data_IF_390618092000
#
_entry.id   IF_390618092000
#
_cell.length_a   1.000
_cell.length_b   1.000
_cell.length_c   1.000
_cell.angle_alpha   90.00
_cell.angle_beta   90.00
_cell.angle_gamma   90.00
#
_symmetry.space_group_name_H-M   'P 1'
#
loop_
_entity.id
_entity.type
_entity.pdbx_description
1 polymer ?
#
# COMPACT_ATOMS: atom_id res chain seq x y z
N UNK A 1 -20.93 6.85 17.22
CA UNK A 1 -19.34 7.47 16.96
C UNK A 1 -18.92 6.85 16.13
N UNK A 2 -19.41 5.49 16.02
CA UNK A 2 -18.20 4.51 14.98
C UNK A 2 -19.40 4.64 13.91
N UNK A 3 -20.35 5.06 13.37
CA UNK A 3 -20.85 5.74 11.97
C UNK A 3 -19.88 6.76 11.76
N UNK A 4 -20.13 7.53 12.49
CA UNK A 4 -19.39 9.16 12.17
C UNK A 4 -17.83 8.86 11.52
N UNK A 5 -17.24 7.88 12.44
CA UNK A 5 -15.58 7.92 12.04
C UNK A 5 -15.79 6.75 11.07
N UNK A 6 -16.62 5.64 10.38
CA UNK A 6 -16.83 5.27 8.95
C UNK A 6 -16.91 5.92 7.95
N UNK A 7 -18.42 6.57 7.98
CA UNK A 7 -18.02 8.00 7.34
C UNK A 7 -17.13 8.81 6.82
N UNK A 8 -16.62 9.28 8.00
CA UNK A 8 -15.62 10.47 7.98
C UNK A 8 -14.31 9.30 7.15
N UNK A 9 -13.95 8.28 7.83
CA UNK A 9 -12.82 7.07 6.89
C UNK A 9 -13.46 7.24 5.16
N UNK A 10 -14.38 6.74 4.99
CA UNK A 10 -14.92 6.46 3.45
C UNK A 10 -14.84 8.00 2.63
N UNK A 11 -15.18 9.07 3.58
CA UNK A 11 -15.29 10.44 2.59
C UNK A 11 -13.32 11.05 2.14
N UNK A 12 -13.14 10.40 3.32
CA UNK A 12 -11.58 10.80 2.92
C UNK A 12 -10.72 10.47 1.85
N UNK A 13 -11.08 8.96 1.85
CA UNK A 13 -10.24 7.97 1.09
C UNK A 13 -10.73 8.58 -0.46
N UNK A 14 -12.19 9.05 -0.74
CA UNK A 14 -12.90 9.57 -1.59
C UNK A 14 -12.51 10.30 -2.10
N UNK A 15 -12.45 11.46 -0.92
CA UNK A 15 -11.20 12.89 -1.56
C UNK A 15 -10.04 12.58 -2.23
N UNK A 16 -9.03 11.77 -1.33
CA UNK A 16 -7.51 11.63 -2.01
C UNK A 16 -8.30 10.90 -3.61
N UNK A 17 -8.90 10.23 -3.59
CA UNK A 17 -8.96 9.64 -5.71
C UNK A 17 -9.53 10.28 -6.05
N UNK A 18 -10.57 11.04 -5.66
CA UNK A 18 -11.13 12.44 -6.71
C UNK A 18 -9.86 13.16 -7.04
N UNK A 19 -9.00 13.69 -6.26
CA UNK A 19 -8.25 15.02 -6.05
C UNK A 19 -6.69 15.02 -6.89
N UNK A 20 -6.25 13.30 -6.13
CA UNK A 20 -4.50 13.34 -6.51
C UNK A 20 -4.81 12.84 -7.55
N UNK A 21 -5.23 12.28 -8.70
CA UNK A 21 -4.76 12.11 -9.75
C UNK A 21 -4.35 13.83 -10.48
N UNK A 22 -5.53 14.45 -10.59
CA UNK A 22 -5.41 16.04 -11.29
C UNK A 22 -3.92 17.06 -10.83
N UNK A 23 -4.18 16.63 -9.03
CA UNK A 23 -2.94 17.21 -8.57
C UNK A 23 -1.49 17.00 -9.11
N UNK A 24 -1.25 14.99 -8.98
CA UNK A 24 -0.54 14.73 -9.70
C UNK A 24 0.16 14.74 -11.14
N UNK A 25 -0.84 14.83 -11.76
CA UNK A 25 -0.65 15.50 -13.37
C UNK A 25 0.20 17.09 -13.03
N UNK A 26 -0.47 18.06 -12.14
CA UNK A 26 0.14 19.11 -12.49
C UNK A 26 1.32 19.10 -11.41
N UNK A 27 1.83 18.39 -10.99
CA UNK A 27 3.21 18.30 -10.67
C UNK A 27 4.06 17.96 -11.45
N UNK A 28 3.65 16.60 -12.60
CA UNK A 28 4.61 16.36 -13.72
C UNK A 28 4.94 17.19 -14.57
N UNK A 29 3.66 18.00 -14.98
CA UNK A 29 3.53 19.26 -15.73
C UNK A 29 4.43 20.19 -15.47
N UNK A 30 4.82 20.18 -13.96
CA UNK A 30 5.59 21.28 -13.48
C UNK A 30 7.19 20.56 -13.46
N UNK A 31 7.33 19.69 -14.37
CA UNK A 31 8.66 19.43 -14.31
C UNK A 31 9.45 18.06 -13.21
N UNK A 32 8.66 18.00 -12.29
CA UNK A 32 8.82 16.70 -10.72
C UNK A 32 8.75 15.69 -11.37
N UNK A 33 9.78 14.61 -11.32
CA UNK A 33 10.14 13.78 -11.65
C UNK A 33 9.68 12.54 -10.54
N UNK A 34 8.68 11.76 -11.13
CA UNK A 34 8.28 10.67 -10.34
C UNK A 34 9.44 9.35 -10.66
N UNK A 35 9.77 9.16 -9.27
CA UNK A 35 10.82 8.17 -9.04
C UNK A 35 10.38 7.13 -7.90
N UNK A 36 10.71 5.70 -8.35
CA UNK A 36 10.72 4.81 -7.45
C UNK A 36 11.73 3.80 -6.89
N UNK A 37 11.45 3.89 -5.67
CA UNK A 37 12.93 3.19 -4.55
C UNK A 37 13.33 1.83 -5.23
N UNK A 38 14.31 1.74 -5.30
CA UNK A 38 15.23 0.26 -5.71
C UNK A 38 14.34 -0.44 -5.16
N UNK A 39 14.08 -1.78 -6.07
CA UNK A 39 13.87 -2.85 -5.47
C UNK A 39 14.55 -3.65 -3.97
N UNK A 40 16.37 -3.44 -3.96
CA UNK A 40 17.54 -3.59 -3.17
C UNK A 40 16.97 -3.15 -1.93
N UNK A 41 16.60 -1.49 -1.97
CA UNK A 41 16.33 -0.28 -0.77
C UNK A 41 15.45 -0.96 -0.09
N UNK A 42 13.94 -1.32 -0.47
CA UNK A 42 12.75 -1.55 -0.44
C UNK A 42 12.80 -3.16 0.08
N UNK A 43 13.96 -3.67 -0.59
CA UNK A 43 14.07 -5.71 0.60
C UNK A 43 14.50 -5.22 1.79
N UNK A 44 15.96 -4.36 1.40
CA UNK A 44 16.47 -4.32 2.84
C UNK A 44 16.41 -3.61 3.76
N UNK A 45 15.20 -2.25 3.85
CA UNK A 45 14.41 -1.67 4.56
C UNK A 45 12.84 -3.05 5.21
N UNK A 46 12.34 -3.63 4.21
CA UNK A 46 11.54 -4.81 4.58
C UNK A 46 12.54 -5.97 5.90
N UNK A 47 13.81 -6.50 5.40
CA UNK A 47 14.26 -7.23 6.05
C UNK A 47 14.92 -6.96 7.30
N UNK A 48 15.09 -5.08 7.68
CA UNK A 48 15.52 -4.59 8.54
C UNK A 48 13.99 -4.28 9.63
N UNK A 49 13.45 -4.04 8.92
CA UNK A 49 11.48 -4.16 9.70
C UNK A 49 11.32 -5.20 10.21
N UNK A 50 11.70 -6.64 10.11
CA UNK A 50 11.55 -7.54 10.35
C UNK A 50 12.14 -7.88 11.50
N UNK A 51 13.64 -7.35 11.62
CA UNK A 51 14.67 -8.31 12.11
C UNK A 51 14.21 -7.31 13.78
N UNK A 52 13.46 -5.90 13.62
CA UNK A 52 13.50 -4.94 14.35
C UNK A 52 12.34 -5.60 15.26
N UNK A 53 10.98 -5.92 14.32
CA UNK A 53 9.64 -6.57 14.79
C UNK A 53 10.15 -7.96 15.80
N UNK A 54 11.40 -8.68 15.75
CA UNK A 54 11.13 -10.02 15.66
C UNK A 54 12.06 -9.76 17.29
N UNK A 55 12.50 -8.73 17.58
CA UNK A 55 13.31 -8.33 18.93
C UNK A 55 13.11 -8.47 19.82
N UNK A 56 11.23 -7.94 20.12
CA UNK A 56 10.64 -7.60 20.88
C UNK A 56 10.08 -8.93 22.00
N UNK A 57 10.59 -9.05 23.29
CA UNK A 57 10.67 -10.74 23.89
C UNK A 57 9.39 -10.39 24.87
N UNK A 58 8.67 -9.35 24.80
CA UNK A 58 7.29 -9.90 25.34
C UNK A 58 6.29 -10.44 25.17
N UNK A 59 5.75 -11.54 26.10
CA UNK A 59 4.39 -12.34 25.42
C UNK A 59 3.27 -12.82 24.78
N UNK A 60 3.20 -11.08 25.40
CA UNK A 60 1.44 -10.54 24.49
C UNK A 60 2.31 -10.11 22.99
N UNK A 61 3.31 -9.30 23.41
CA UNK A 61 3.60 -9.07 21.60
C UNK A 61 3.88 -9.80 20.98
N UNK A 62 4.62 -11.15 21.02
CA UNK A 62 4.85 -11.66 20.21
C UNK A 62 4.00 -12.85 20.15
N UNK A 63 2.43 -12.58 20.91
CA UNK A 63 1.33 -13.75 20.34
C UNK A 63 0.71 -12.80 19.23
N UNK A 64 0.61 -11.42 19.67
CA UNK A 64 -0.30 -11.18 18.33
C UNK A 64 0.40 -10.56 17.27
N UNK A 65 1.87 -10.56 17.52
CA UNK A 65 3.00 -10.18 16.22
C UNK A 65 2.71 -11.86 15.12
N UNK A 66 3.00 -12.64 15.78
CA UNK A 66 2.81 -14.10 15.53
C UNK A 66 1.64 -14.24 14.38
N UNK A 67 0.07 -13.69 15.30
CA UNK A 67 -0.88 -13.83 14.43
C UNK A 67 -1.38 -12.09 13.51
N UNK A 68 -0.38 -11.58 13.63
CA UNK A 68 -0.39 -10.53 12.66
C UNK A 68 0.22 -11.11 11.06
N UNK A 69 1.25 -12.05 11.21
CA UNK A 69 2.13 -12.55 10.35
C UNK A 69 1.56 -13.79 10.00
N UNK A 70 0.76 -14.23 10.15
CA UNK A 70 -0.53 -15.37 9.74
C UNK A 70 -1.68 -14.49 8.93
N UNK A 71 -1.85 -13.67 9.70
CA UNK A 71 -2.61 -12.67 8.42
C UNK A 71 -2.62 -12.15 7.19
N UNK A 72 -1.26 -11.71 7.82
CA UNK A 72 -0.45 -10.70 6.52
C UNK A 72 -0.13 -11.94 5.43
N UNK A 73 0.41 -13.10 5.71
CA UNK A 73 0.69 -13.70 4.66
C UNK A 73 -0.34 -14.69 3.67
N UNK A 74 -1.42 -14.97 4.30
CA UNK A 74 -2.96 -15.12 3.91
C UNK A 74 -3.68 -13.84 2.98
N UNK A 75 -3.61 -12.90 3.39
CA UNK A 75 -4.11 -11.28 2.73
C UNK A 75 -3.10 -11.63 1.98
N UNK A 76 -1.79 -11.60 1.86
CA UNK A 76 -1.23 -11.21 1.09
C UNK A 76 -1.23 -11.89 -0.84
N UNK A 77 -1.04 -13.40 -0.16
CA UNK A 77 -1.64 -14.31 -1.15
C UNK A 77 -2.56 -13.75 -1.79
N UNK A 78 -3.96 -13.56 -0.81
CA UNK A 78 -5.39 -13.56 -1.42
C UNK A 78 -5.14 -12.24 -2.52
N UNK A 79 -4.89 -10.93 -2.19
CA UNK A 79 -4.80 -9.72 -2.91
C UNK A 79 -4.04 -9.81 -3.75
N UNK A 80 -2.67 -10.79 -3.86
CA UNK A 80 -1.65 -10.80 -4.88
C UNK A 80 -2.52 -11.95 -5.98
N UNK A 81 -3.82 -12.77 -5.73
CA UNK A 81 -3.99 -13.57 -7.06
C UNK A 81 -5.45 -12.64 -7.55
N UNK A 82 -5.56 -11.87 -6.97
CA UNK A 82 -6.72 -11.11 -7.23
C UNK A 82 -6.30 -9.68 -7.91
N UNK A 83 -6.39 -8.89 -6.68
CA UNK A 83 -6.68 -7.12 -6.85
C UNK A 83 -5.17 -6.47 -7.83
N UNK A 84 -3.73 -7.37 -6.66
CA UNK A 84 -2.49 -6.83 -7.83
C UNK A 84 -2.49 -7.14 -8.89
N UNK A 85 -3.07 -8.82 -9.35
CA UNK A 85 -3.04 -9.33 -10.40
C UNK A 85 -3.48 -8.41 -12.24
N UNK A 86 -4.85 -8.08 -11.39
CA UNK A 86 -6.22 -7.63 -12.45
C UNK A 86 -4.73 -5.79 -12.26
N UNK A 87 -4.58 -5.36 -11.35
CA UNK A 87 -4.15 -3.81 -11.50
C UNK A 87 -2.58 -3.68 -12.18
N UNK A 88 -1.77 -4.82 -12.12
CA UNK A 88 -0.63 -5.23 -13.00
C UNK A 88 -0.85 -5.12 -14.54
N UNK A 89 -1.83 -5.90 -14.55
CA UNK A 89 -2.37 -5.83 -16.59
C UNK A 89 -3.04 -4.52 -16.54
N UNK A 90 -3.90 -3.81 -15.81
CA UNK A 90 -5.04 -2.73 -16.49
C UNK A 90 -4.11 -1.08 -16.21
N UNK A 91 -3.73 -1.73 -15.22
CA UNK A 91 -2.37 0.10 -15.26
C UNK A 91 -1.47 -0.21 -15.77
N UNK A 92 -1.06 -1.00 -16.77
CA UNK A 92 0.15 -0.79 -17.73
C UNK A 92 -0.35 -1.18 -18.83
N UNK A 93 -1.61 -1.42 -19.74
CA UNK A 93 -2.22 -1.62 -20.64
C UNK A 93 -2.19 -0.26 -21.25
N UNK A 94 -1.50 0.35 -22.45
CA UNK A 94 -1.28 1.05 -22.76
C UNK A 94 -2.94 2.14 -23.47
N UNK A 95 -3.85 1.25 -24.02
CA UNK A 95 -5.37 1.86 -24.61
C UNK A 95 -6.02 2.37 -23.60
N UNK A 96 -5.30 1.95 -22.09
CA UNK A 96 -6.00 2.60 -20.81
C UNK A 96 -5.41 3.42 -20.50
N UNK A 97 -4.76 4.14 -20.66
CA UNK A 97 -3.59 5.18 -20.09
C UNK A 97 -3.54 6.62 -21.05
N UNK A 98 -4.17 5.97 -22.06
CA UNK A 98 -4.55 6.86 -23.51
C UNK A 98 -5.80 7.61 -23.39
N UNK A 99 -6.14 8.97 -23.34
CA UNK A 99 -7.14 9.58 -23.53
C UNK A 99 -7.72 10.10 -24.74
#
# INVERSE_FOLDING_TARGET
LWTAALEASQSLLARYDARNPAALQRLLQAGVQLRRFPDDVLREAARIAEELLGQEQDPLYRKIYEAYRRWRAQSYRWFGTTELAYAQFAFQLPSFLET
#
